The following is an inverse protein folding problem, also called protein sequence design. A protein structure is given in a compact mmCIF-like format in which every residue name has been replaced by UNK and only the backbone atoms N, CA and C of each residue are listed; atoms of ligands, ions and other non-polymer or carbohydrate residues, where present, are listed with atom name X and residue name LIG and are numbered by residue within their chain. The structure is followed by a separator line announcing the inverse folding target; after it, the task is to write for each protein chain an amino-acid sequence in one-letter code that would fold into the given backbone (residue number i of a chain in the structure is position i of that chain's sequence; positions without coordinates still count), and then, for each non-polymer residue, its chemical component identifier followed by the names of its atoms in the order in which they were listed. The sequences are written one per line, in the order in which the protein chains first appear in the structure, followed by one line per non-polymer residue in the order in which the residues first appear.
data_IF_943512635200
#
_entry.id   IF_943512635200
#
_cell.length_a   1.000
_cell.length_b   1.000
_cell.length_c   1.000
_cell.angle_alpha   90.00
_cell.angle_beta   90.00
_cell.angle_gamma   90.00
#
_symmetry.space_group_name_H-M   'P 1'
#
loop_
_entity.id
_entity.type
_entity.pdbx_description
1 polymer ?
#
# COMPACT_ATOMS: atom_id res chain seq x y z
N UNK A 1 36.96 14.37 -13.37
CA UNK A 1 36.01 14.29 -12.97
C UNK A 1 34.82 13.32 -14.01
N UNK A 2 34.62 12.31 -14.05
CA UNK A 2 33.99 11.39 -14.87
C UNK A 2 32.79 10.74 -13.62
N UNK A 3 31.41 11.16 -13.93
CA UNK A 3 30.45 10.76 -13.73
C UNK A 3 30.67 9.14 -13.13
N UNK A 4 30.25 9.10 -11.97
CA UNK A 4 30.19 7.46 -10.94
C UNK A 4 28.77 7.47 -11.72
N UNK A 5 28.35 6.57 -13.05
CA UNK A 5 27.06 6.11 -13.22
C UNK A 5 27.34 4.91 -14.00
N UNK A 6 28.44 4.23 -14.25
CA UNK A 6 28.46 3.20 -14.56
C UNK A 6 27.88 1.46 -13.93
N UNK A 7 27.90 1.81 -12.20
CA UNK A 7 26.82 0.46 -11.79
C UNK A 7 25.52 0.88 -11.47
N UNK A 8 25.06 1.32 -12.62
CA UNK A 8 23.36 1.32 -12.79
C UNK A 8 22.93 -0.14 -12.86
N UNK A 9 22.84 -1.11 -12.10
CA UNK A 9 22.03 -2.15 -12.13
C UNK A 9 20.24 -2.46 -12.61
N UNK A 10 20.31 -2.71 -13.95
CA UNK A 10 19.26 -2.74 -14.03
C UNK A 10 18.06 -3.33 -13.02
N UNK A 11 17.38 -2.73 -12.58
CA UNK A 11 15.96 -3.00 -11.65
C UNK A 11 14.67 -3.68 -12.52
N UNK A 12 14.09 -4.38 -11.61
CA UNK A 12 13.30 -5.11 -11.85
C UNK A 12 12.41 -4.25 -12.74
N UNK A 13 12.16 -2.89 -12.35
CA UNK A 13 11.30 -2.00 -12.81
C UNK A 13 11.60 -1.37 -14.43
N UNK A 14 12.84 -1.96 -14.64
CA UNK A 14 13.88 -1.76 -16.05
C UNK A 14 13.45 -2.79 -16.77
N UNK A 15 13.20 -4.11 -16.20
CA UNK A 15 13.28 -5.21 -16.73
C UNK A 15 12.36 -5.22 -17.32
N UNK A 16 10.87 -4.98 -16.79
CA UNK A 16 9.73 -4.80 -16.97
C UNK A 16 9.24 -4.15 -18.21
N UNK A 17 10.19 -2.88 -18.20
CA UNK A 17 9.80 -1.71 -19.18
C UNK A 17 10.16 -2.16 -20.36
N UNK A 18 11.90 -2.83 -20.35
CA UNK A 18 12.22 -3.47 -21.47
C UNK A 18 10.87 -4.56 -22.12
N UNK A 19 10.70 -5.15 -21.44
CA UNK A 19 9.95 -6.21 -21.75
C UNK A 19 8.78 -5.55 -22.32
N UNK A 20 8.08 -5.08 -21.60
CA UNK A 20 6.90 -4.28 -22.59
C UNK A 20 6.79 -3.82 -23.72
N UNK A 21 8.27 -2.73 -24.37
CA UNK A 21 8.59 -2.07 -25.27
C UNK A 21 8.62 -3.18 -26.41
N UNK A 22 9.45 -4.36 -26.11
CA UNK A 22 9.56 -5.31 -26.77
C UNK A 22 8.38 -5.90 -27.45
N UNK A 23 7.35 -6.60 -26.37
CA UNK A 23 6.22 -7.19 -27.06
C UNK A 23 5.04 -5.97 -27.57
N UNK A 24 5.20 -4.72 -26.75
CA UNK A 24 4.53 -3.76 -27.91
C UNK A 24 5.09 -3.62 -29.25
N UNK A 25 6.19 -3.40 -29.31
CA UNK A 25 6.75 -3.34 -31.02
C UNK A 25 6.62 -4.46 -31.66
N UNK A 26 6.99 -5.56 -31.03
CA UNK A 26 6.30 -6.80 -32.15
C UNK A 26 4.97 -6.93 -32.24
N UNK A 27 3.96 -6.69 -31.27
CA UNK A 27 2.47 -6.69 -31.69
C UNK A 27 2.10 -5.37 -32.82
N UNK A 28 2.73 -4.38 -32.67
CA UNK A 28 2.73 -3.48 -33.80
C UNK A 28 3.54 -4.00 -34.77
N UNK A 29 4.84 -4.30 -35.28
CA UNK A 29 5.40 -5.25 -36.42
C UNK A 29 4.51 -5.78 -36.75
N UNK A 30 3.68 -6.80 -36.58
CA UNK A 30 3.27 -7.76 -36.83
C UNK A 30 1.68 -7.15 -37.64
N UNK A 31 1.09 -6.42 -36.73
CA UNK A 31 -0.08 -5.92 -36.79
C UNK A 31 0.10 -4.92 -38.06
N UNK A 32 1.02 -4.41 -38.78
CA UNK A 32 1.83 -3.77 -40.04
C UNK A 32 2.25 -4.22 -40.68
N UNK A 33 1.93 -5.87 -40.48
CA UNK A 33 2.95 -6.43 -41.59
C UNK A 33 1.95 -6.43 -42.75
N UNK A 34 0.78 -5.66 -43.26
CA UNK A 34 0.06 -5.77 -44.49
C UNK A 34 0.57 -4.54 -45.28
N UNK A 35 1.61 -3.73 -44.30
CA UNK A 35 1.51 -2.07 -44.87
C UNK A 35 2.75 -2.18 -45.94
N UNK A 36 2.88 -1.02 -46.72
CA UNK A 36 3.65 -0.33 -47.53
C UNK A 36 5.07 -0.29 -46.09
N UNK A 37 6.36 -0.96 -46.48
CA UNK A 37 7.64 -0.30 -46.15
C UNK A 37 7.59 0.99 -45.42
N UNK A 38 7.64 1.66 -46.75
CA UNK A 38 7.67 3.36 -46.46
C UNK A 38 6.40 3.85 -45.52
N UNK A 39 5.46 2.90 -45.02
CA UNK A 39 4.69 3.20 -44.15
C UNK A 39 4.91 2.58 -42.71
N UNK A 40 5.35 1.26 -42.83
CA UNK A 40 5.58 0.96 -41.60
C UNK A 40 6.62 0.98 -40.99
N UNK A 41 8.25 1.44 -41.50
CA UNK A 41 9.13 1.99 -40.55
C UNK A 41 8.75 3.30 -39.70
N UNK A 42 8.04 4.48 -40.42
CA UNK A 42 7.96 5.29 -39.95
C UNK A 42 6.51 5.29 -38.66
N UNK A 43 5.75 4.32 -38.90
CA UNK A 43 4.47 3.70 -38.28
C UNK A 43 5.08 3.11 -36.58
N UNK A 44 6.28 2.46 -36.76
CA UNK A 44 6.76 1.83 -35.80
C UNK A 44 7.49 2.28 -35.35
N UNK A 45 8.29 3.52 -35.22
CA UNK A 45 9.16 4.75 -34.81
C UNK A 45 7.73 5.58 -33.94
N UNK A 46 7.09 5.92 -34.40
CA UNK A 46 6.24 7.23 -33.76
C UNK A 46 5.39 6.13 -32.85
N UNK A 47 4.74 4.89 -33.10
CA UNK A 47 4.37 4.13 -32.42
C UNK A 47 4.52 3.79 -31.03
N UNK A 48 6.15 3.19 -30.80
CA UNK A 48 7.24 2.92 -29.89
C UNK A 48 7.13 4.34 -28.91
N UNK A 49 6.99 5.14 -29.58
CA UNK A 49 7.43 6.96 -28.90
C UNK A 49 5.97 6.87 -28.22
N UNK A 50 4.94 6.44 -28.76
CA UNK A 50 3.56 6.75 -28.46
C UNK A 50 3.28 5.67 -27.27
N UNK A 51 3.80 4.11 -27.31
CA UNK A 51 3.48 2.99 -26.45
C UNK A 51 4.19 3.55 -24.86
N UNK A 52 5.31 4.28 -25.30
CA UNK A 52 6.80 4.39 -24.16
C UNK A 52 5.57 5.78 -23.33
N UNK A 53 5.20 6.99 -24.02
CA UNK A 53 4.49 8.08 -23.21
C UNK A 53 3.39 7.59 -22.39
N UNK A 54 2.59 6.52 -23.58
CA UNK A 54 1.20 5.72 -22.10
C UNK A 54 1.93 5.46 -21.54
N UNK A 55 2.68 4.51 -21.54
CA UNK A 55 3.41 3.09 -20.41
C UNK A 55 4.02 3.90 -19.27
N UNK A 56 4.67 5.29 -19.36
CA UNK A 56 5.13 6.01 -18.46
C UNK A 56 3.96 6.97 -17.67
N UNK A 57 3.16 7.64 -18.84
CA UNK A 57 1.84 8.08 -17.94
C UNK A 57 1.01 7.22 -17.08
N UNK A 58 0.34 6.07 -17.78
CA UNK A 58 -0.17 5.22 -16.57
C UNK A 58 0.66 4.70 -15.50
N UNK A 59 1.92 4.36 -15.33
CA UNK A 59 2.37 4.17 -14.29
C UNK A 59 3.06 5.62 -13.26
N UNK A 60 2.87 6.73 -13.66
CA UNK A 60 2.56 7.80 -12.58
C UNK A 60 1.41 7.76 -12.81
N UNK A 61 0.32 7.35 -13.19
CA UNK A 61 -1.13 6.99 -12.44
C UNK A 61 -1.00 6.30 -11.10
N UNK A 62 -0.67 5.02 -11.74
CA UNK A 62 -0.08 3.95 -10.40
C UNK A 62 0.07 4.15 -9.41
N UNK A 63 1.87 4.99 -9.54
CA UNK A 63 2.21 5.54 -8.57
C UNK A 63 1.07 6.59 -7.62
N UNK A 64 1.03 7.57 -8.07
CA UNK A 64 -0.42 8.86 -8.35
C UNK A 64 -1.35 7.81 -7.05
N UNK A 65 -1.83 7.00 -7.46
CA UNK A 65 -2.74 6.27 -6.44
C UNK A 65 -2.21 5.86 -5.32
N UNK A 66 -1.26 4.98 -5.61
CA UNK A 66 -0.89 4.16 -4.38
C UNK A 66 -0.23 5.07 -3.22
N UNK A 67 0.38 6.19 -3.88
CA UNK A 67 0.55 7.47 -3.23
C UNK A 67 -0.07 7.87 -2.45
N UNK A 68 -1.75 8.08 -2.58
CA UNK A 68 -2.76 8.90 -2.25
C UNK A 68 -3.37 7.78 -0.95
N UNK A 69 -3.08 6.03 -1.93
CA UNK A 69 -3.59 5.14 -0.43
C UNK A 69 -2.58 5.23 0.82
N UNK A 70 -1.64 5.26 -0.16
CA UNK A 70 -0.39 5.54 1.59
C UNK A 70 -0.92 6.15 2.48
N UNK A 71 -0.67 7.93 1.68
CA UNK A 71 -1.18 8.84 2.73
C UNK A 71 -2.47 9.07 3.53
N UNK A 72 -3.37 8.45 3.38
CA UNK A 72 -4.39 8.09 3.81
C UNK A 72 -4.52 7.11 4.96
N UNK A 73 -3.62 6.47 5.15
CA UNK A 73 -3.04 5.44 5.65
C UNK A 73 -2.12 6.07 7.10
N UNK A 74 -1.68 7.30 6.49
CA UNK A 74 -0.33 7.52 7.53
C UNK A 74 -0.90 7.63 9.17
N UNK A 75 -0.49 7.17 10.06
CA UNK A 75 0.85 6.76 10.31
C UNK A 75 0.87 5.14 10.10
N UNK A 76 0.35 4.50 9.61
CA UNK A 76 0.74 3.26 9.21
C UNK A 76 0.82 3.11 8.16
N UNK A 77 1.77 1.71 7.75
CA UNK A 77 2.65 1.30 6.63
C UNK A 77 1.83 -0.50 6.44
N UNK A 78 1.83 0.06 4.79
CA UNK A 78 1.89 -1.35 4.42
C UNK A 78 3.02 -1.75 3.79
N UNK A 79 3.50 -2.90 4.14
CA UNK A 79 4.72 -3.52 3.55
C UNK A 79 4.43 -5.28 3.00
N UNK A 80 4.95 -5.57 1.77
CA UNK A 80 5.03 -6.70 1.50
C UNK A 80 6.24 -7.17 1.93
N UNK A 81 5.80 -8.59 2.62
CA UNK A 81 6.64 -9.27 3.90
C UNK A 81 7.24 -10.63 2.85
N UNK A 82 6.41 -11.57 1.87
CA UNK A 82 6.85 -12.57 0.73
C UNK A 82 5.82 -12.12 -0.65
N UNK A 83 6.03 -12.37 -1.62
CA UNK A 83 5.25 -12.47 -2.70
C UNK A 83 3.77 -12.88 -2.42
N UNK A 84 2.75 -11.80 -2.93
CA UNK A 84 1.29 -11.92 -2.53
C UNK A 84 1.08 -12.02 -0.52
N UNK A 85 2.04 -11.91 -0.11
CA UNK A 85 1.78 -11.47 1.47
C UNK A 85 1.68 -10.28 1.99
N UNK A 86 1.15 -9.55 2.59
CA UNK A 86 1.38 -8.09 2.97
C UNK A 86 1.06 -7.99 4.62
N UNK A 87 1.51 -7.06 5.29
CA UNK A 87 1.77 -6.54 6.50
C UNK A 87 1.31 -5.05 6.61
N UNK A 88 0.33 -5.12 7.59
CA UNK A 88 0.44 -3.54 8.10
C UNK A 88 0.36 -3.48 8.98
N UNK A 89 1.54 -1.97 9.36
CA UNK A 89 2.18 -1.88 10.43
C UNK A 89 1.94 -0.59 11.43
N UNK A 90 1.67 -0.29 12.68
CA UNK A 90 2.15 0.82 13.34
C UNK A 90 2.98 0.55 14.56
N UNK A 91 4.07 1.89 14.57
CA UNK A 91 4.84 1.42 15.72
C UNK A 91 4.12 2.19 16.81
N UNK A 92 3.99 1.88 17.74
CA UNK A 92 3.49 2.33 18.84
C UNK A 92 4.24 3.18 19.79
N UNK A 93 3.90 3.90 21.16
CA UNK A 93 4.32 4.55 21.60
C UNK A 93 5.23 6.02 21.20
N UNK A 94 4.10 6.50 19.99
CA UNK A 94 4.31 7.88 19.21
C UNK A 94 3.06 8.16 18.37
N UNK A 95 2.44 7.80 18.39
CA UNK A 95 1.06 8.07 17.95
C UNK A 95 0.51 9.04 18.20
N UNK A 96 -0.20 10.42 17.42
CA UNK A 96 -1.01 11.21 17.81
C UNK A 96 -2.04 11.27 18.97
N UNK A 97 -2.59 10.16 19.20
CA UNK A 97 -3.67 9.53 19.75
C UNK A 97 -3.13 9.59 21.01
N UNK A 98 -1.66 8.85 21.52
CA UNK A 98 -1.25 8.30 22.94
C UNK A 98 -1.65 9.10 24.24
N UNK A 99 -2.12 10.14 24.09
CA UNK A 99 -2.45 10.86 25.57
C UNK A 99 -3.53 10.50 25.86
N UNK A 100 -4.04 10.58 24.74
CA UNK A 100 -5.90 10.13 24.96
C UNK A 100 -5.99 8.32 25.18
N UNK A 101 -5.47 7.64 24.96
CA UNK A 101 -5.19 6.19 25.17
C UNK A 101 -5.00 6.03 26.87
N UNK A 102 -3.51 6.85 27.27
CA UNK A 102 -2.87 7.57 28.47
C UNK A 102 -4.27 7.98 29.54
N UNK A 103 -4.88 8.91 28.73
CA UNK A 103 -5.94 9.40 29.57
C UNK A 103 -7.07 8.76 29.91
N UNK A 104 -7.35 7.33 29.39
CA UNK A 104 -8.38 6.37 29.84
C UNK A 104 -7.81 5.21 30.17
N UNK A 105 -6.70 5.21 30.80
CA UNK A 105 -6.01 4.54 31.67
C UNK A 105 -5.77 3.04 30.82
N UNK A 106 -5.59 3.75 29.61
CA UNK A 106 -5.00 2.64 28.55
C UNK A 106 -2.95 1.93 28.64
N UNK A 107 -2.19 1.76 28.24
CA UNK A 107 -1.29 1.56 27.60
C UNK A 107 -1.24 1.35 25.96
N UNK A 108 -0.25 2.79 25.29
CA UNK A 108 -0.43 2.96 23.78
C UNK A 108 0.60 1.82 23.13
N UNK A 109 0.38 0.38 23.39
CA UNK A 109 0.98 -0.14 22.56
C UNK A 109 0.35 -1.02 21.68
N UNK A 110 1.51 -2.25 21.01
CA UNK A 110 0.81 -2.70 19.90
C UNK A 110 -0.60 -3.84 20.32
N UNK A 111 -0.64 -4.17 21.30
CA UNK A 111 -2.10 -4.92 21.56
C UNK A 111 -3.06 -3.93 21.85
N UNK A 112 -2.94 -3.26 22.50
CA UNK A 112 -4.13 -1.97 22.42
C UNK A 112 -4.52 -1.40 21.00
N UNK A 113 -3.47 -0.98 20.14
CA UNK A 113 -3.92 -0.68 18.87
C UNK A 113 -4.49 -2.17 18.29
N UNK A 114 -4.20 -3.12 18.23
CA UNK A 114 -4.42 -4.48 18.15
C UNK A 114 -6.46 -4.92 18.28
N UNK A 115 -6.36 -4.66 19.80
CA UNK A 115 -8.17 -4.75 20.00
C UNK A 115 -8.72 -2.79 19.33
N UNK A 116 -8.10 -2.21 19.05
CA UNK A 116 -8.70 -1.13 18.55
C UNK A 116 -9.29 -1.55 17.06
N UNK A 117 -8.14 -2.50 16.45
CA UNK A 117 -8.63 -2.87 15.23
C UNK A 117 -9.33 -4.09 14.91
N UNK A 118 -9.42 -5.18 15.59
CA UNK A 118 -10.32 -5.84 16.27
C UNK A 118 -11.68 -5.34 16.49
N UNK A 119 -12.26 -4.27 17.04
CA UNK A 119 -13.09 -3.43 17.25
C UNK A 119 -13.69 -3.03 15.55
N UNK A 120 -12.61 -2.37 15.10
CA UNK A 120 -12.95 -1.63 13.42
C UNK A 120 -13.53 -2.51 12.65
N UNK A 121 -12.63 -3.76 12.58
CA UNK A 121 -13.17 -4.83 11.21
C UNK A 121 -14.66 -5.64 11.64
N UNK A 122 -15.37 -6.37 10.24
CA UNK A 122 -16.75 -6.42 10.31
C UNK A 122 -16.92 -7.71 9.58
N UNK A 123 -17.52 -8.67 10.57
CA UNK A 123 -17.64 -9.91 9.47
C UNK A 123 -16.75 -10.37 8.70
N UNK A 124 -16.92 -11.15 7.41
CA UNK A 124 -15.88 -12.03 6.71
C UNK A 124 -14.36 -11.36 6.54
N UNK A 125 -14.47 -10.23 7.11
CA UNK A 125 -13.28 -9.30 7.04
C UNK A 125 -11.67 -9.61 8.17
N UNK A 126 -12.50 -9.82 9.16
CA UNK A 126 -11.90 -10.26 10.40
C UNK A 126 -11.29 -12.16 10.32
N UNK A 127 -11.93 -12.55 9.28
CA UNK A 127 -11.05 -13.93 9.24
C UNK A 127 -10.55 -13.70 7.90
N UNK A 128 -10.07 -13.23 7.17
CA UNK A 128 -8.71 -12.49 6.02
C UNK A 128 -7.45 -11.81 7.33
N UNK A 129 -7.93 -11.32 7.67
CA UNK A 129 -6.48 -10.95 9.02
C UNK A 129 -6.02 -11.58 9.81
N UNK A 130 -4.48 -11.67 9.98
CA UNK A 130 -4.15 -12.32 11.31
C UNK A 130 -3.84 -10.94 12.38
N UNK A 131 -3.97 -11.41 13.16
CA UNK A 131 -3.05 -10.28 13.66
C UNK A 131 -1.40 -11.04 14.61
N UNK A 132 -0.69 -10.05 14.87
CA UNK A 132 1.16 -9.97 15.30
C UNK A 132 1.33 -9.46 15.85
N UNK A 133 0.71 -8.55 16.98
CA UNK A 133 1.01 -7.15 16.86
C UNK A 133 1.90 -7.83 18.22
N UNK A 134 3.17 -7.08 18.86
CA UNK A 134 3.66 -6.65 20.10
C UNK A 134 3.65 -5.31 20.94
N UNK A 135 3.99 -5.14 21.66
CA UNK A 135 4.12 -4.44 23.38
C UNK A 135 4.89 -2.69 22.04
N UNK A 136 5.80 -3.16 21.41
CA UNK A 136 6.54 -1.72 20.47
C UNK A 136 5.55 -1.49 18.74
N UNK A 137 4.40 -2.45 18.50
CA UNK A 137 4.59 -2.30 17.50
C UNK A 137 3.19 -3.31 17.24
N UNK A 138 1.47 -2.41 16.72
CA UNK A 138 0.67 -3.03 16.08
C UNK A 138 0.92 -3.78 14.68
N UNK A 139 0.75 -4.99 14.31
CA UNK A 139 0.72 -5.66 13.18
C UNK A 139 -0.42 -6.50 12.91
N UNK A 140 -0.34 -6.38 11.34
CA UNK A 140 -1.50 -7.28 10.43
C UNK A 140 -1.69 -7.97 9.26
N UNK A 141 -1.65 -8.89 9.14
CA UNK A 141 -1.06 -9.59 8.18
C UNK A 141 -2.48 -10.14 6.92
N UNK A 142 -2.71 -10.00 5.77
CA UNK A 142 -3.04 -10.63 5.02
C UNK A 142 -2.42 -10.76 3.44
N UNK A 143 -3.26 -12.00 3.01
CA UNK A 143 -2.97 -11.93 1.42
C UNK A 143 -3.86 -11.42 0.78
N UNK A 144 -4.66 -10.79 1.31
CA UNK A 144 -5.45 -9.70 0.48
C UNK A 144 -4.88 -8.14 0.45
N UNK A 145 -4.28 -7.48 0.16
CA UNK A 145 -4.21 -6.06 0.22
C UNK A 145 -5.33 -4.82 0.14
N UNK A 146 -6.13 -5.80 -0.26
CA UNK A 146 -7.25 -4.84 -0.41
C UNK A 146 -8.11 -4.50 1.69
N UNK A 147 -8.31 -5.82 1.65
CA UNK A 147 -8.74 -5.91 3.29
C UNK A 147 -7.39 -5.14 4.27
N UNK A 148 -6.58 -4.93 3.99
CA UNK A 148 -5.43 -4.31 4.66
C UNK A 148 -5.70 -2.46 4.49
N UNK A 149 -6.04 -2.49 3.50
CA UNK A 149 -6.11 -1.35 2.83
C UNK A 149 -7.41 -0.28 3.28
N UNK A 150 -8.54 -1.07 3.97
CA UNK A 150 -9.32 -0.95 4.58
C UNK A 150 -9.64 -0.90 6.14
N UNK A 151 -8.88 -1.71 6.88
CA UNK A 151 -8.52 -1.92 7.90
C UNK A 151 -7.56 -0.40 8.01
N UNK A 152 -6.48 -0.52 7.30
CA UNK A 152 -5.04 0.96 7.43
C UNK A 152 -5.97 2.34 7.47
N UNK A 153 -7.30 2.15 6.48
CA UNK A 153 -7.77 3.79 6.46
C UNK A 153 -8.53 3.58 7.77
N UNK A 154 -9.17 2.44 8.37
CA UNK A 154 -9.84 2.55 9.35
C UNK A 154 -8.99 3.34 10.74
N UNK A 155 -7.80 2.67 10.96
CA UNK A 155 -7.22 2.89 12.07
C UNK A 155 -6.75 4.00 11.76
N UNK A 156 -6.56 4.56 10.65
CA UNK A 156 -5.54 5.72 10.73
C UNK A 156 -6.72 7.18 11.00
N UNK A 157 -7.37 6.82 10.92
CA UNK A 157 -8.80 7.78 10.85
C UNK A 157 -9.20 7.81 12.46
N UNK A 158 -8.87 6.66 13.60
CA UNK A 158 -8.40 6.76 15.03
C UNK A 158 -7.93 6.84 15.12
N UNK A 159 -5.79 6.51 14.84
CA UNK A 159 -4.63 7.12 15.25
C UNK A 159 -4.85 8.64 15.20
N UNK A 160 -5.20 9.03 13.88
CA UNK A 160 -4.93 10.95 13.87
C UNK A 160 -6.15 11.48 15.05
N UNK A 161 -6.90 11.09 15.83
CA UNK A 161 -8.27 11.69 15.88
C UNK A 161 -8.28 11.02 17.56
N UNK A 162 -8.01 11.79 18.20
CA UNK A 162 -8.38 11.68 19.47
C UNK A 162 -9.68 11.52 20.30
N UNK A 163 -10.43 12.45 19.36
CA UNK A 163 -11.80 12.44 19.48
C UNK A 163 -12.22 11.14 19.36
N UNK A 164 -12.21 10.70 17.90
CA UNK A 164 -12.74 9.19 17.40
C UNK A 164 -12.05 8.29 18.43
N UNK A 165 -10.93 8.07 18.90
CA UNK A 165 -10.31 7.40 19.41
C UNK A 165 -11.10 6.95 21.20
N UNK A 166 -11.81 8.01 21.87
CA UNK A 166 -12.86 7.83 23.13
C UNK A 166 -14.02 7.40 22.78
N UNK A 167 -14.39 7.78 21.38
CA UNK A 167 -15.61 7.23 20.80
C UNK A 167 -15.28 5.80 20.89
N UNK A 168 -14.05 4.83 19.71
CA UNK A 168 -14.21 4.00 19.78
C UNK A 168 -14.33 2.59 21.31
N UNK A 169 -13.40 3.00 21.86
CA UNK A 169 -13.31 2.82 23.25
C UNK A 169 -14.28 2.59 24.17
N UNK A 170 -14.80 3.83 24.15
CA UNK A 170 -16.32 3.51 25.18
C UNK A 170 -17.22 2.65 24.41
N UNK A 171 -17.54 2.37 23.16
CA UNK A 171 -18.15 1.69 22.44
C UNK A 171 -17.88 0.36 23.07
N UNK A 172 -16.44 0.26 22.72
CA UNK A 172 -16.03 -1.12 23.17
C UNK A 172 -16.27 -1.74 24.68
N UNK A 173 -15.70 -0.81 25.59
CA UNK A 173 -15.86 -1.16 26.96
C UNK A 173 -17.35 -0.83 27.11
N UNK A 174 -18.71 -0.38 26.53
CA UNK A 174 -20.00 -1.02 26.64
C UNK A 174 -20.44 -2.05 26.12
N UNK A 175 -19.67 -2.46 25.09
CA UNK A 175 -20.09 -4.03 24.82
C UNK A 175 -18.78 -5.03 25.94
N UNK A 176 -18.01 -4.70 26.73
CA UNK A 176 -17.99 -5.20 27.87
C UNK A 176 -16.30 -6.17 27.43
N UNK A 177 -15.79 -5.28 25.92
CA UNK A 177 -14.63 -5.81 25.50
C UNK A 177 -13.52 -5.17 26.37
N UNK A 178 -12.22 -6.01 26.65
CA UNK A 178 -11.28 -5.91 27.40
C UNK A 178 -10.17 -5.92 26.58
N UNK A 179 -9.23 -4.77 26.74
CA UNK A 179 -8.00 -4.61 25.82
C UNK A 179 -6.86 -4.96 26.96
N UNK A 180 -5.97 -5.73 26.38
CA UNK A 180 -4.97 -6.53 26.60
C UNK A 180 -3.66 -5.65 26.48
N UNK A 181 -3.96 -4.46 27.37
CA UNK A 181 -2.69 -3.34 26.90
C UNK A 181 -1.67 -3.88 28.01
#
# INVERSE_FOLDING_TARGET
MLTDDEDRQFTAADIAELVAVVVALGLLFWLLEPLNPWLKYPAILFGSVAVLALWRAGRRWFAARNGRRERRMEPLRMLQTAPGAHSLILVADGTPSDEAVRALGHEPNGYFWQGIGERLLAGAMAEDIAFDSEAGMFAARSDDPEALTVLGTAMAAVVNDPARLREVVAAAEADGFVFDD
#
